data_IF_362255100605
#
_entry.id   IF_362255100605
#
_cell.length_a   1.000
_cell.length_b   1.000
_cell.length_c   1.000
_cell.angle_alpha   90.00
_cell.angle_beta   90.00
_cell.angle_gamma   90.00
#
_symmetry.space_group_name_H-M   'P 1'
#
loop_
_entity.id
_entity.type
_entity.pdbx_description
1 polymer ?
#
# COMPACT_ATOMS: atom_id res chain seq x y z
N UNK A 1 -18.82 -2.79 0.19
CA UNK A 1 -18.23 -3.46 -0.39
C UNK A 1 -17.46 -3.44 -1.80
N UNK A 2 -16.38 -2.82 -1.59
CA UNK A 2 -15.54 -2.01 -2.53
C UNK A 2 -14.73 -2.99 -3.44
N UNK A 3 -15.01 -4.23 -2.98
CA UNK A 3 -14.32 -6.04 -4.01
C UNK A 3 -15.32 -7.18 -3.38
N UNK A 4 -16.57 -6.55 -4.20
CA UNK A 4 -17.64 -8.04 -4.17
C UNK A 4 -16.98 -9.21 -4.75
N UNK A 5 -15.94 -8.88 -5.93
CA UNK A 5 -15.79 -10.08 -6.78
C UNK A 5 -14.94 -11.13 -5.77
N UNK A 6 -14.34 -10.98 -4.49
CA UNK A 6 -13.77 -11.69 -3.73
C UNK A 6 -14.31 -12.49 -2.59
N UNK A 7 -15.12 -13.83 -3.11
CA UNK A 7 -15.75 -14.70 -1.88
C UNK A 7 -15.40 -14.52 -0.80
N UNK A 8 -15.95 -14.12 0.78
CA UNK A 8 -15.51 -14.65 1.76
C UNK A 8 -15.25 -13.20 2.22
N UNK A 9 -14.76 -12.28 1.69
CA UNK A 9 -14.28 -10.99 2.18
C UNK A 9 -14.99 -10.17 2.84
N UNK A 10 -16.23 -10.18 3.50
CA UNK A 10 -17.42 -9.51 4.16
C UNK A 10 -16.72 -9.01 5.35
N UNK A 11 -15.85 -9.69 6.32
CA UNK A 11 -15.04 -9.60 7.32
C UNK A 11 -13.83 -8.92 7.34
N UNK A 12 -13.47 -8.70 6.06
CA UNK A 12 -12.00 -7.89 5.98
C UNK A 12 -12.28 -6.29 5.99
N UNK A 13 -11.19 -5.20 6.77
CA UNK A 13 -11.54 -4.19 6.72
C UNK A 13 -10.57 -3.74 5.50
N UNK A 14 -10.35 -2.35 5.47
CA UNK A 14 -9.70 -1.51 4.71
C UNK A 14 -8.40 -1.45 5.80
N UNK A 15 -8.97 -1.32 6.80
CA UNK A 15 -7.97 -0.86 8.40
C UNK A 15 -6.46 -2.54 8.49
N UNK A 16 -7.32 -3.34 8.15
CA UNK A 16 -6.91 -5.02 8.31
C UNK A 16 -6.05 -5.51 6.82
N UNK A 17 -6.13 -4.99 5.78
CA UNK A 17 -5.32 -4.19 4.63
C UNK A 17 -4.29 -3.79 4.92
N UNK A 18 -3.94 -2.61 5.13
CA UNK A 18 -3.54 -1.51 5.80
C UNK A 18 -2.34 -2.30 6.60
N UNK A 19 -2.76 -2.74 7.49
CA UNK A 19 -2.01 -3.37 8.81
C UNK A 19 -1.71 -4.70 8.74
N UNK A 20 -1.99 -5.18 7.01
CA UNK A 20 -1.22 -6.84 7.32
C UNK A 20 -1.99 -7.74 7.94
N UNK A 21 -3.22 -7.74 8.21
CA UNK A 21 -3.92 -8.57 9.05
C UNK A 21 -5.15 -9.14 8.59
N UNK A 22 -4.70 -9.19 6.85
CA UNK A 22 -6.42 -10.00 6.33
C UNK A 22 -6.58 -11.12 6.34
N UNK A 23 -5.45 -12.15 6.91
CA UNK A 23 -5.90 -13.28 6.91
C UNK A 23 -6.03 -14.02 5.83
N UNK A 24 -5.08 -13.30 4.59
CA UNK A 24 -5.46 -13.92 3.07
C UNK A 24 -4.70 -15.05 3.15
N UNK A 25 -5.00 -16.28 2.26
CA UNK A 25 -4.12 -17.23 1.65
C UNK A 25 -3.20 -16.82 0.66
N UNK A 26 -1.41 -16.45 1.26
CA UNK A 26 -0.55 -16.39 -0.07
C UNK A 26 1.19 -16.70 0.47
N UNK A 27 0.57 -18.43 1.18
CA UNK A 27 1.67 -18.93 1.24
C UNK A 27 2.11 -19.68 0.04
N UNK A 28 3.54 -19.81 -0.26
CA UNK A 28 4.22 -20.46 -1.10
C UNK A 28 4.72 -19.23 -2.45
N UNK A 29 5.95 -19.64 -2.44
CA UNK A 29 6.80 -18.68 -3.55
C UNK A 29 5.98 -18.55 -4.90
N UNK A 30 5.10 -19.58 -5.09
CA UNK A 30 4.36 -19.39 -6.20
C UNK A 30 3.74 -18.76 -6.32
N UNK A 31 2.81 -18.36 -5.64
CA UNK A 31 1.45 -17.20 -5.00
C UNK A 31 2.53 -15.99 -5.02
N UNK A 32 3.72 -15.67 -4.02
CA UNK A 32 4.29 -14.21 -4.31
C UNK A 32 4.74 -14.21 -5.65
N UNK A 33 5.48 -15.14 -6.51
CA UNK A 33 5.32 -14.84 -7.81
C UNK A 33 4.40 -14.88 -8.82
N UNK A 34 3.73 -14.90 -8.79
CA UNK A 34 2.43 -15.28 -9.54
C UNK A 34 2.23 -13.66 -9.59
N UNK A 35 1.81 -12.66 -8.38
CA UNK A 35 1.40 -11.52 -8.29
C UNK A 35 2.04 -10.44 -8.71
N UNK A 36 3.51 -10.48 -8.72
CA UNK A 36 4.38 -9.93 -9.54
C UNK A 36 4.26 -10.14 -11.71
N UNK A 37 4.07 -11.01 -12.19
CA UNK A 37 4.10 -11.42 -13.11
C UNK A 37 2.92 -11.70 -13.76
N UNK A 38 1.99 -11.62 -13.35
CA UNK A 38 0.77 -11.61 -13.67
C UNK A 38 -0.09 -10.55 -13.99
N UNK A 39 -0.68 -11.18 -16.02
CA UNK A 39 -1.05 -9.73 -17.10
C UNK A 39 -2.29 -9.59 -16.73
N UNK A 40 -3.16 -10.21 -15.63
CA UNK A 40 -4.39 -9.96 -15.59
C UNK A 40 -4.56 -10.10 -13.83
N UNK A 41 -4.15 -8.90 -12.95
CA UNK A 41 -4.32 -8.86 -11.52
C UNK A 41 -5.80 -8.85 -10.94
N UNK A 42 -6.71 -8.46 -11.70
CA UNK A 42 -8.06 -8.42 -11.56
C UNK A 42 -8.76 -9.84 -11.34
N UNK A 43 -7.93 -10.77 -12.40
CA UNK A 43 -8.49 -12.43 -12.39
C UNK A 43 -7.70 -12.79 -11.25
N UNK A 44 -6.95 -13.10 -10.73
CA UNK A 44 -5.28 -13.49 -9.93
C UNK A 44 -6.23 -13.14 -8.62
N UNK A 45 -6.72 -12.26 -8.23
CA UNK A 45 -7.60 -12.11 -6.89
C UNK A 45 -8.51 -12.65 -6.49
N UNK A 46 -9.23 -13.81 -7.63
CA UNK A 46 -10.36 -14.75 -7.49
C UNK A 46 -9.71 -15.84 -6.91
N UNK A 47 -8.63 -16.10 -7.17
CA UNK A 47 -7.54 -17.43 -6.45
C UNK A 47 -6.97 -17.55 -4.80
N UNK A 48 -7.38 -15.96 -4.29
CA UNK A 48 -6.91 -15.89 -3.17
C UNK A 48 -8.10 -16.11 -2.41
N UNK A 49 -8.30 -16.70 -0.64
CA UNK A 49 -9.26 -16.93 0.13
C UNK A 49 -9.07 -16.89 1.97
N UNK A 50 -9.65 -16.41 2.64
CA UNK A 50 -9.51 -16.65 3.68
C UNK A 50 -9.04 -17.68 4.41
N UNK A 51 -7.61 -18.03 4.86
CA UNK A 51 -7.29 -19.61 5.79
C UNK A 51 -7.41 -19.12 7.12
N UNK A 52 -7.13 -17.91 7.36
CA UNK A 52 -6.71 -17.37 9.04
C UNK A 52 -7.85 -16.27 9.15
N UNK A 53 -7.88 -15.59 10.73
CA UNK A 53 -9.10 -15.14 11.35
C UNK A 53 -8.45 -13.31 10.97
N UNK A 54 -9.18 -12.46 10.05
CA UNK A 54 -8.61 -11.28 10.08
C UNK A 54 -9.13 -10.39 11.08
N UNK A 55 -7.58 -9.95 11.20
CA UNK A 55 -6.99 -9.15 12.28
C UNK A 55 -6.38 -9.48 13.56
N UNK A 56 -6.40 -11.00 13.72
CA UNK A 56 -5.86 -11.67 14.55
C UNK A 56 -3.84 -11.67 14.45
N UNK A 57 -3.24 -11.99 13.15
CA UNK A 57 -2.21 -11.93 12.43
C UNK A 57 -1.70 -11.00 11.63
N UNK A 58 -0.28 -10.64 12.29
CA UNK A 58 0.18 -10.01 10.91
C UNK A 58 1.15 -10.92 9.98
N UNK A 59 0.60 -10.52 8.93
CA UNK A 59 1.35 -11.18 7.76
C UNK A 59 2.01 -10.63 6.22
N UNK A 60 3.15 -9.53 6.40
CA UNK A 60 3.03 -9.20 5.03
C UNK A 60 2.91 -9.68 3.83
N UNK A 61 1.99 -9.19 2.64
CA UNK A 61 1.37 -9.53 1.75
C UNK A 61 1.27 -8.20 0.80
N UNK A 62 1.55 -8.57 -0.41
CA UNK A 62 1.60 -7.67 -2.03
C UNK A 62 0.41 -7.67 -2.00
N UNK A 63 -0.43 -8.97 -1.80
CA UNK A 63 -2.28 -8.93 -1.67
C UNK A 63 -3.09 -7.80 -1.31
N UNK A 64 -2.39 -7.28 -0.34
CA UNK A 64 -3.41 -6.49 0.14
C UNK A 64 -3.33 -4.95 0.35
N UNK A 65 -1.97 -4.88 -0.14
CA UNK A 65 -1.88 -3.58 -1.16
C UNK A 65 -2.21 -3.13 -2.49
N UNK A 66 -2.43 -4.28 -3.46
CA UNK A 66 -3.08 -4.10 -4.19
C UNK A 66 -4.91 -4.10 -4.48
N UNK A 67 -5.12 -5.28 -2.84
CA UNK A 67 -6.42 -4.73 -2.62
C UNK A 67 -6.84 -2.93 -2.44
N UNK A 68 -5.89 -2.57 -1.73
CA UNK A 68 -6.12 -1.39 -1.54
C UNK A 68 -6.61 -0.22 -2.41
N UNK A 69 -5.29 -0.52 -3.33
CA UNK A 69 -5.37 0.44 -4.54
C UNK A 69 -6.75 -0.10 -5.67
N UNK A 70 -7.06 -1.28 -5.57
CA UNK A 70 -8.28 -1.53 -6.35
C UNK A 70 -9.86 -0.95 -5.26
N UNK A 71 -9.57 -0.96 -4.21
CA UNK A 71 -11.13 -0.36 -3.56
C UNK A 71 -10.69 1.43 -3.68
N UNK A 72 -9.63 1.75 -3.84
CA UNK A 72 -9.49 3.23 -3.90
C UNK A 72 -9.85 3.56 -5.36
N UNK A 73 -9.67 3.04 -6.39
CA UNK A 73 -10.00 3.31 -7.58
C UNK A 73 -11.32 2.98 -7.42
N UNK A 74 -12.28 2.24 -7.21
CA UNK A 74 -13.57 2.01 -7.38
C UNK A 74 -14.42 3.21 -6.24
N UNK A 75 -13.64 3.56 -5.18
CA UNK A 75 -14.47 4.76 -4.69
C UNK A 75 -14.19 6.02 -4.70
N UNK A 76 -13.13 6.40 -5.92
CA UNK A 76 -12.56 7.60 -6.32
C UNK A 76 -13.80 7.11 -8.00
N UNK A 77 -13.48 6.27 -8.61
CA UNK A 77 -14.23 6.91 -10.30
C UNK A 77 -13.03 6.70 -11.07
N UNK A 78 -11.51 6.86 -10.48
CA UNK A 78 -10.45 6.98 -11.65
C UNK A 78 -9.51 6.18 -11.38
N UNK A 79 -8.84 6.28 -12.36
CA UNK A 79 -7.11 5.28 -12.30
C UNK A 79 -6.53 6.15 -10.70
N UNK A 80 -5.68 5.41 -10.42
CA UNK A 80 -5.30 5.37 -8.15
C UNK A 80 -3.46 6.46 -8.75
N UNK A 81 -3.67 6.22 -10.30
CA UNK A 81 -2.29 6.85 -10.81
C UNK A 81 -2.46 8.33 -11.18
N UNK A 82 -4.00 8.82 -11.44
CA UNK A 82 -3.97 9.99 -12.06
C UNK A 82 -4.83 11.37 -10.55
N UNK A 83 -5.17 9.83 -9.72
CA UNK A 83 -5.37 10.47 -8.48
C UNK A 83 -3.92 10.95 -7.34
N UNK A 84 -3.58 9.62 -7.50
CA UNK A 84 -2.03 10.43 -6.89
C UNK A 84 -1.42 11.68 -7.54
N UNK A 85 -1.33 12.06 -8.80
CA UNK A 85 -0.25 13.09 -9.60
C UNK A 85 -1.23 14.61 -9.04
N UNK A 86 -2.68 14.31 -9.04
CA UNK A 86 -3.67 15.42 -8.52
C UNK A 86 -3.11 15.94 -7.14
N UNK A 87 -3.26 14.68 -6.39
CA UNK A 87 -3.69 15.28 -4.59
C UNK A 87 -2.24 14.97 -4.25
N UNK A 88 -1.59 14.20 -4.53
CA UNK A 88 -0.14 14.79 -4.40
C UNK A 88 1.07 15.00 -4.64
N UNK A 89 1.33 14.49 -5.98
CA UNK A 89 2.37 15.19 -6.90
C UNK A 89 2.57 16.55 -6.89
N UNK A 90 1.20 16.65 -8.04
CA UNK A 90 1.45 18.08 -8.08
C UNK A 90 1.39 19.19 -7.06
N UNK A 91 0.71 18.80 -5.93
CA UNK A 91 0.80 19.71 -4.71
C UNK A 91 1.56 19.83 -4.32
N UNK A 92 2.65 18.74 -3.83
CA UNK A 92 3.90 18.35 -3.17
C UNK A 92 4.99 19.52 -3.79
N UNK A 93 4.42 19.64 -5.41
CA UNK A 93 5.67 20.61 -6.10
C UNK A 93 6.38 19.66 -6.58
N UNK A 94 6.32 18.45 -6.85
CA UNK A 94 7.28 17.39 -7.61
C UNK A 94 8.01 17.89 -8.56
N UNK A 95 9.39 17.19 -8.37
CA UNK A 95 10.72 18.06 -9.48
C UNK A 95 10.37 17.05 -10.64
N UNK A 96 9.85 15.63 -11.15
CA UNK A 96 10.62 15.02 -11.94
C UNK A 96 8.90 14.28 -11.86
N UNK A 97 8.26 13.70 -13.51
CA UNK A 97 7.60 13.17 -13.93
C UNK A 97 7.49 11.21 -12.99
N UNK A 98 7.05 10.57 -12.52
CA UNK A 98 6.87 9.23 -12.18
C UNK A 98 6.48 8.32 -12.83
N UNK A 99 6.53 6.92 -13.02
CA UNK A 99 6.13 6.03 -13.87
C UNK A 99 5.47 4.95 -12.90
N UNK A 100 4.16 4.38 -12.93
CA UNK A 100 3.77 3.22 -12.33
C UNK A 100 3.52 2.21 -13.10
N UNK A 101 3.91 0.55 -12.65
CA UNK A 101 4.08 -0.30 -13.39
C UNK A 101 2.68 -0.78 -13.09
N UNK A 102 2.31 -1.46 -14.23
CA UNK A 102 0.57 -2.29 -14.43
C UNK A 102 0.71 -3.58 -14.48
N UNK A 103 0.11 -4.32 -14.55
CA UNK A 103 -0.20 -6.02 -15.50
C UNK A 103 0.25 -6.35 -16.61
N UNK A 104 -0.45 -5.41 -17.07
CA UNK A 104 -0.51 -5.74 -18.89
C UNK A 104 -1.41 -4.22 -19.52
N UNK A 105 -0.76 -4.04 -20.67
CA UNK A 105 -1.48 -3.18 -21.63
C UNK A 105 -3.09 -3.32 -21.63
N UNK A 106 -3.28 -4.58 -22.00
CA UNK A 106 -4.70 -4.39 -21.93
C UNK A 106 -5.79 -4.75 -20.64
N UNK A 107 -5.25 -4.39 -19.42
CA UNK A 107 -6.27 -4.55 -18.50
C UNK A 107 -5.90 -3.64 -17.60
N UNK A 108 -4.80 -2.42 -17.04
CA UNK A 108 -3.90 -1.56 -16.99
C UNK A 108 -4.24 -1.05 -15.34
N UNK A 109 -4.39 -2.44 -14.95
CA UNK A 109 -4.43 -2.29 -13.44
C UNK A 109 -2.99 -2.30 -12.53
N UNK A 110 -2.90 -1.06 -12.20
CA UNK A 110 -1.74 -0.58 -11.80
C UNK A 110 -1.34 -1.90 -10.20
N UNK A 111 0.02 -1.84 -10.11
CA UNK A 111 0.30 -2.70 -9.53
C UNK A 111 0.52 -1.85 -8.22
N UNK A 112 -0.23 -1.86 -7.10
CA UNK A 112 -0.44 -1.19 -5.80
C UNK A 112 0.78 -1.48 -4.99
N UNK A 113 1.32 -2.89 -5.34
CA UNK A 113 2.36 -3.22 -3.90
C UNK A 113 3.62 -2.88 -4.57
N UNK A 114 3.78 -2.48 -5.94
CA UNK A 114 5.28 -1.91 -6.07
C UNK A 114 5.39 -1.47 -7.58
N UNK A 115 6.24 -0.96 -7.96
CA UNK A 115 6.62 -0.18 -9.62
C UNK A 115 6.31 0.79 -9.48
N UNK A 116 6.40 1.82 -8.91
CA UNK A 116 6.59 3.62 -8.54
C UNK A 116 7.90 3.62 -9.01
N UNK A 117 8.50 4.61 -10.30
CA UNK A 117 9.53 4.67 -10.38
C UNK A 117 10.08 6.45 -10.33
N UNK A 118 10.60 6.82 -9.24
CA UNK A 118 10.22 8.58 -8.49
C UNK A 118 11.63 8.83 -8.94
N UNK A 119 12.15 10.12 -9.06
CA UNK A 119 13.88 10.85 -8.60
C UNK A 119 13.85 10.60 -7.13
N UNK A 120 14.97 10.59 -6.59
CA UNK A 120 14.94 10.43 -4.96
C UNK A 120 14.58 11.22 -4.12
N UNK A 121 14.80 12.38 -5.03
CA UNK A 121 14.32 13.84 -4.32
C UNK A 121 12.96 14.13 -4.18
N UNK A 122 12.71 13.54 -5.16
CA UNK A 122 10.64 13.62 -5.19
C UNK A 122 10.50 12.41 -3.75
N UNK A 123 10.99 10.86 -4.21
CA UNK A 123 10.96 10.33 -2.85
C UNK A 123 11.12 10.90 -1.68
N UNK A 124 11.76 11.82 -1.34
CA UNK A 124 12.62 12.42 -0.40
C UNK A 124 11.97 13.95 0.30
N UNK A 125 10.79 14.20 -0.63
CA UNK A 125 9.62 15.62 -0.62
C UNK A 125 8.47 14.45 0.38
N UNK A 126 8.29 13.40 -0.67
CA UNK A 126 7.30 12.62 0.10
C UNK A 126 7.28 12.09 1.95
N UNK A 127 8.76 11.98 2.18
CA UNK A 127 8.68 11.58 3.10
C UNK A 127 9.18 12.83 4.06
N UNK A 128 9.22 14.09 3.57
CA UNK A 128 9.21 15.22 4.95
C UNK A 128 7.77 15.73 4.31
N UNK A 129 6.50 14.81 3.58
CA UNK A 129 5.21 15.42 3.58
C UNK A 129 4.59 14.89 5.50
N UNK A 130 5.08 13.27 5.36
CA UNK A 130 5.17 12.69 6.34
C UNK A 130 5.71 13.62 8.32
N UNK A 131 7.16 13.87 7.59
CA UNK A 131 7.51 14.34 8.99
C UNK A 131 7.24 15.89 9.20
N UNK A 132 6.20 16.20 8.34
CA UNK A 132 5.59 17.87 9.11
C UNK A 132 4.19 17.51 8.77
N UNK A 133 3.64 16.42 10.07
CA UNK A 133 1.98 16.43 9.92
C UNK A 133 0.94 16.06 8.90
N UNK A 134 1.67 16.23 7.22
CA UNK A 134 0.83 15.78 6.33
C UNK A 134 1.23 17.22 5.43
N UNK A 135 2.15 18.42 6.13
CA UNK A 135 1.44 19.54 5.52
C UNK A 135 3.42 19.51 4.31
N UNK A 136 3.40 20.25 3.71
CA UNK A 136 4.53 20.96 2.74
C UNK A 136 4.09 21.61 1.23
N UNK A 137 4.86 22.53 1.01
CA UNK A 137 5.29 23.37 -0.46
C UNK A 137 3.58 24.21 0.15
N UNK A 138 3.29 24.52 1.31
CA UNK A 138 1.98 25.53 1.44
C UNK A 138 0.96 24.91 1.66
N UNK A 139 1.11 23.65 1.33
CA UNK A 139 -0.18 22.81 1.24
C UNK A 139 -0.09 21.80 2.52
N UNK A 140 -2.13 21.28 2.87
CA UNK A 140 -1.99 20.15 3.70
C UNK A 140 -2.45 19.09 2.86
N UNK A 141 -1.30 18.57 2.14
CA UNK A 141 -1.51 17.71 1.31
C UNK A 141 -2.40 15.87 2.04
N UNK A 142 -1.52 16.07 3.25
CA UNK A 142 -2.55 14.77 3.51
C UNK A 142 -2.77 15.21 4.95
N UNK A 143 -3.79 14.64 5.26
CA UNK A 143 -4.78 14.98 6.96
C UNK A 143 -3.55 14.54 7.86
N UNK A 144 -3.74 15.69 9.31
CA UNK A 144 -2.44 15.50 9.98
C UNK A 144 -3.24 14.50 10.55
N UNK A 145 -4.39 14.01 11.30
CA UNK A 145 -5.18 12.87 11.80
C UNK A 145 -4.23 11.51 11.50
N UNK A 146 -4.20 11.71 9.61
CA UNK A 146 -4.08 10.91 9.24
C UNK A 146 -2.37 9.99 9.51
N UNK A 147 -1.77 11.07 9.09
CA UNK A 147 -0.02 10.64 9.90
C UNK A 147 0.03 10.45 11.12
N UNK A 148 -0.95 11.20 11.96
CA UNK A 148 -0.30 10.54 13.35
C UNK A 148 -1.12 9.44 13.48
N UNK A 149 -2.37 8.83 12.82
CA UNK A 149 -2.71 7.63 13.02
C UNK A 149 -2.11 6.36 11.99
N UNK A 150 -0.82 6.47 11.40
CA UNK A 150 -0.16 5.72 10.33
C UNK A 150 0.65 5.10 11.12
N UNK A 151 1.01 6.40 12.48
CA UNK A 151 2.54 5.57 13.53
C UNK A 151 2.03 5.45 14.87
N UNK A 152 1.15 5.19 14.64
CA UNK A 152 0.29 4.51 16.12
C UNK A 152 0.62 3.24 15.96
N UNK A 153 1.25 2.39 16.86
CA UNK A 153 1.98 1.17 16.72
C UNK A 153 0.45 0.46 17.13
N UNK A 154 -0.06 -0.12 16.09
CA UNK A 154 -1.23 -0.81 15.71
C UNK A 154 -1.02 -2.39 16.28
N UNK A 155 -0.18 -2.85 15.58
CA UNK A 155 0.69 -4.06 15.84
C UNK A 155 1.40 -3.94 17.11
N UNK A 156 1.01 -4.90 18.07
CA UNK A 156 1.93 -5.07 18.89
C UNK A 156 3.27 -6.47 18.48
N UNK A 157 2.67 -6.93 17.54
CA UNK A 157 3.72 -8.26 16.92
C UNK A 157 4.82 -7.38 15.71
N UNK A 158 6.02 -7.47 16.49
CA UNK A 158 7.30 -7.01 15.35
C UNK A 158 7.17 -8.03 13.78
N UNK A 159 7.86 -8.09 12.78
CA UNK A 159 8.05 -8.20 12.12
C UNK A 159 9.56 -8.79 12.46
N UNK A 160 9.44 -9.92 11.37
CA UNK A 160 11.26 -10.75 11.72
C UNK A 160 12.05 -9.92 11.62
N UNK A 161 12.51 -8.92 11.47
CA UNK A 161 13.30 -7.47 10.99
C UNK A 161 13.33 -6.82 12.31
N UNK A 162 12.28 -6.83 13.61
CA UNK A 162 12.56 -6.30 14.75
C UNK A 162 11.13 -4.93 14.57
N UNK A 163 10.74 -4.31 13.26
CA UNK A 163 10.02 -3.54 13.10
C UNK A 163 8.18 -3.94 13.37
N UNK A 164 7.96 -2.91 13.93
CA UNK A 164 5.77 -2.98 14.66
C UNK A 164 5.67 -2.34 12.74
N UNK A 165 4.36 -2.59 12.90
CA UNK A 165 3.69 -2.58 11.38
C UNK A 165 2.18 -1.76 11.57
N UNK A 166 1.81 -0.17 10.75
CA UNK A 166 0.91 0.23 10.95
C UNK A 166 0.74 1.18 9.64
N UNK A 167 -0.59 0.74 9.33
CA UNK A 167 -0.81 1.67 7.79
C UNK A 167 0.23 1.56 6.67
N UNK A 168 1.06 0.50 6.63
CA UNK A 168 1.70 0.43 5.49
C UNK A 168 3.22 0.78 5.66
N UNK A 169 3.57 1.49 7.31
CA UNK A 169 4.92 2.17 7.51
C UNK A 169 5.73 0.54 8.41
N UNK A 170 6.72 0.57 8.40
CA UNK A 170 7.65 -0.17 9.44
C UNK A 170 8.22 0.85 10.72
N UNK A 171 8.19 0.84 11.79
CA UNK A 171 8.40 1.72 12.90
C UNK A 171 9.29 0.83 13.74
N UNK A 172 10.38 1.61 13.83
CA UNK A 172 11.11 1.35 14.53
C UNK A 172 11.09 1.69 15.63
N UNK A 173 11.52 0.86 16.99
CA UNK A 173 12.05 1.14 18.68
C UNK A 173 12.70 2.82 18.54
N UNK A 174 13.40 3.54 17.73
CA UNK A 174 14.03 4.78 17.87
C UNK A 174 12.84 5.66 17.70
N UNK A 175 11.33 5.46 17.62
CA UNK A 175 10.53 6.58 16.85
C UNK A 175 10.44 6.80 15.32
N UNK A 176 11.29 6.07 14.47
CA UNK A 176 10.98 6.21 13.31
C UNK A 176 10.73 5.29 12.10
N UNK A 177 9.78 6.17 11.37
CA UNK A 177 9.23 5.28 10.17
C UNK A 177 9.56 5.02 8.62
N UNK A 178 9.87 3.94 8.45
CA UNK A 178 10.37 3.44 7.18
C UNK A 178 9.57 2.65 6.41
N UNK A 179 9.29 2.99 4.78
CA UNK A 179 9.24 1.97 3.94
C UNK A 179 10.82 1.48 3.09
N UNK A 180 10.14 0.29 3.26
CA UNK A 180 11.41 -1.41 2.97
C UNK A 180 10.86 -2.35 1.81
N UNK A 181 12.17 -1.40 1.15
CA UNK A 181 11.48 -2.46 -0.28
C UNK A 181 12.47 -3.35 -0.80
N UNK A 182 12.32 -3.92 -1.49
CA UNK A 182 13.25 -5.72 -1.90
C UNK A 182 14.18 -5.06 -2.39
N UNK A 183 15.13 -5.87 -1.89
CA UNK A 183 16.81 -5.55 -2.23
C UNK A 183 17.33 -3.89 -1.64
N UNK A 184 16.56 -3.44 -0.73
CA UNK A 184 16.93 -2.51 -0.01
C UNK A 184 17.03 -1.02 -0.11
N UNK A 185 16.17 -0.35 -1.17
CA UNK A 185 15.43 0.89 -1.01
C UNK A 185 14.71 1.46 0.09
N UNK A 186 15.09 2.51 0.78
CA UNK A 186 14.68 3.01 1.79
C UNK A 186 14.32 4.16 1.53
#
# INVERSE_FOLDING_TARGET
DYIPEIQGFKDITLEMLLNMCSGLDCDGFMKVANIYFSTDLKKLINDYHIDRDPGKEYEYQNVNTLLLCMAIERAIGTDISVFLEKEVWQKAGMSYDATWSVDSKQHNQVKGFCGINAAPIDLAKFGSIYLHDGYYNGNQIIPRQWVRESFCKYNKLKDKDGYYYSYSWRITNANAFVAVGFLGQY
#
